data_IF_847930600641
#
_entry.id   IF_847930600641
#
_cell.length_a   1.000
_cell.length_b   1.000
_cell.length_c   1.000
_cell.angle_alpha   90.00
_cell.angle_beta   90.00
_cell.angle_gamma   90.00
#
_symmetry.space_group_name_H-M   'P 1'
#
loop_
_entity.id
_entity.type
_entity.pdbx_description
1 polymer ?
#
# COMPACT_ATOMS: atom_id res chain seq x y z
N UNK A 1 33.34 30.44 -31.10
CA UNK A 1 33.03 29.28 -31.10
C UNK A 1 32.20 28.90 -30.41
N UNK A 2 30.38 28.83 -30.59
CA UNK A 2 29.73 29.14 -29.43
C UNK A 2 29.49 27.36 -29.60
N UNK A 3 29.04 27.06 -27.63
CA UNK A 3 28.78 25.58 -27.40
C UNK A 3 27.81 25.38 -27.67
N UNK A 4 27.56 24.17 -28.85
CA UNK A 4 25.96 23.40 -29.07
C UNK A 4 26.26 22.15 -28.42
N UNK A 5 25.97 22.24 -26.96
CA UNK A 5 25.77 20.81 -26.27
C UNK A 5 24.80 20.30 -27.32
N UNK A 6 24.81 19.45 -28.22
CA UNK A 6 23.55 19.09 -28.62
C UNK A 6 22.69 18.22 -27.21
N UNK A 7 22.04 18.73 -26.61
CA UNK A 7 20.76 17.53 -25.80
C UNK A 7 20.25 16.15 -25.94
N UNK A 8 21.89 15.33 -25.41
CA UNK A 8 21.00 13.83 -25.88
C UNK A 8 20.28 13.79 -24.55
N UNK A 9 19.28 14.60 -24.67
CA UNK A 9 17.77 14.24 -23.99
C UNK A 9 17.16 12.89 -23.77
N UNK A 10 17.81 12.41 -22.73
CA UNK A 10 18.34 11.00 -21.98
C UNK A 10 16.79 10.47 -22.31
N UNK A 11 16.51 9.40 -22.99
CA UNK A 11 15.25 8.67 -22.42
C UNK A 11 15.44 8.05 -20.90
N UNK A 12 16.38 7.98 -19.96
CA UNK A 12 15.94 7.95 -19.06
C UNK A 12 15.30 8.45 -17.84
N UNK A 13 15.25 9.88 -18.15
CA UNK A 13 14.19 10.91 -17.95
C UNK A 13 12.98 10.29 -17.89
N UNK A 14 12.59 9.70 -19.13
CA UNK A 14 10.79 8.92 -18.69
C UNK A 14 11.53 7.69 -18.19
N UNK A 15 11.81 7.00 -18.03
CA UNK A 15 11.77 5.51 -17.01
C UNK A 15 11.65 6.01 -15.96
N UNK A 16 12.59 7.23 -15.35
CA UNK A 16 12.34 7.86 -13.94
C UNK A 16 10.87 8.12 -13.38
N UNK A 17 10.41 9.40 -14.48
CA UNK A 17 9.12 9.50 -14.12
C UNK A 17 7.85 8.12 -14.54
N UNK A 18 8.80 7.22 -14.60
CA UNK A 18 7.35 5.96 -15.43
C UNK A 18 7.66 5.52 -13.65
N UNK A 19 8.89 5.31 -12.74
CA UNK A 19 8.82 4.85 -11.86
C UNK A 19 8.60 5.65 -10.62
N UNK A 20 8.82 6.94 -10.64
CA UNK A 20 8.14 8.00 -9.79
C UNK A 20 6.36 7.81 -9.59
N UNK A 21 5.55 7.74 -11.01
CA UNK A 21 4.03 7.27 -10.64
C UNK A 21 4.00 6.00 -10.06
N UNK A 22 5.13 5.27 -10.24
CA UNK A 22 5.14 3.74 -9.18
C UNK A 22 5.89 4.14 -8.32
N UNK A 23 5.87 5.22 -7.75
CA UNK A 23 5.70 5.03 -5.96
C UNK A 23 4.61 3.99 -5.84
N UNK A 24 5.22 2.81 -4.97
CA UNK A 24 4.31 2.01 -4.20
C UNK A 24 2.98 2.99 -3.17
N UNK A 25 1.59 3.15 -3.50
CA UNK A 25 1.26 3.92 -2.63
C UNK A 25 1.70 3.63 -1.06
N UNK A 26 1.97 4.53 -0.72
CA UNK A 26 2.44 4.69 0.65
C UNK A 26 0.68 3.99 1.73
N UNK A 27 0.46 2.89 1.39
CA UNK A 27 -0.91 2.33 2.05
C UNK A 27 -0.65 2.52 3.29
N UNK A 28 -1.12 3.43 3.94
CA UNK A 28 -1.00 3.24 5.50
C UNK A 28 -0.81 2.62 6.44
N UNK A 29 0.70 2.05 6.88
CA UNK A 29 0.70 0.41 7.64
C UNK A 29 -0.85 0.15 8.40
N UNK A 30 -0.90 1.37 9.05
CA UNK A 30 -2.34 0.66 9.72
C UNK A 30 -4.11 0.55 8.84
N UNK A 31 -3.89 0.94 7.79
CA UNK A 31 -5.33 0.78 6.72
C UNK A 31 -5.16 -0.69 6.33
N UNK A 32 -3.62 -0.79 5.53
CA UNK A 32 -3.43 -2.54 5.61
C UNK A 32 -4.13 -3.57 6.81
N UNK A 33 -3.36 -2.86 7.55
CA UNK A 33 -3.38 -4.02 8.64
C UNK A 33 -5.13 -3.87 9.11
N UNK A 34 -5.95 -2.82 9.12
CA UNK A 34 -7.12 -3.15 9.32
C UNK A 34 -8.18 -3.43 8.80
N UNK A 35 -7.43 -3.73 7.38
CA UNK A 35 -8.63 -4.16 6.12
C UNK A 35 -8.29 -5.68 6.12
N UNK A 36 -6.91 -6.03 6.87
CA UNK A 36 -6.71 -7.80 7.25
C UNK A 36 -7.80 -7.94 8.12
N UNK A 37 -7.42 -7.38 9.63
CA UNK A 37 -8.49 -7.34 10.44
C UNK A 37 -9.92 -7.59 10.52
N UNK A 38 -10.69 -6.65 9.44
CA UNK A 38 -11.64 -7.18 9.26
C UNK A 38 -12.38 -8.12 8.43
N UNK A 39 -11.00 -8.45 7.62
CA UNK A 39 -11.48 -10.17 7.06
C UNK A 39 -11.37 -10.94 7.40
N UNK A 40 -10.57 -10.82 8.66
CA UNK A 40 -10.33 -12.25 9.77
C UNK A 40 -11.40 -12.25 10.81
N UNK A 41 -12.20 -10.92 10.85
CA UNK A 41 -13.77 -10.82 11.47
C UNK A 41 -14.64 -11.67 10.74
N UNK A 42 -14.76 -11.24 9.58
CA UNK A 42 -15.93 -11.94 8.69
C UNK A 42 -15.36 -13.17 8.74
N UNK A 43 -14.21 -13.80 8.44
CA UNK A 43 -14.32 -15.28 8.34
C UNK A 43 -14.49 -16.18 9.66
N UNK A 44 -13.98 -15.20 10.38
CA UNK A 44 -14.40 -16.00 12.12
C UNK A 44 -15.86 -15.80 12.40
N UNK A 45 -16.43 -15.28 11.59
CA UNK A 45 -18.09 -15.23 11.78
C UNK A 45 -18.52 -16.54 10.83
N UNK A 46 -18.14 -16.38 9.30
CA UNK A 46 -18.23 -17.66 8.69
C UNK A 46 -18.16 -19.42 9.62
N UNK A 47 -16.90 -18.67 10.17
CA UNK A 47 -16.72 -20.25 10.81
C UNK A 47 -17.58 -20.76 11.77
N UNK A 48 -18.29 -19.46 12.77
CA UNK A 48 -18.90 -19.71 13.73
C UNK A 48 -17.84 -19.70 15.20
N UNK A 49 -16.36 -19.27 14.84
CA UNK A 49 -15.68 -18.96 16.05
C UNK A 49 -15.95 -17.36 16.75
N UNK A 50 -16.79 -17.12 17.12
CA UNK A 50 -17.06 -16.28 18.36
C UNK A 50 -16.20 -15.85 18.90
N UNK A 51 -15.36 -16.49 19.53
CA UNK A 51 -14.15 -16.55 20.39
C UNK A 51 -13.09 -15.36 19.95
N UNK A 52 -12.36 -16.06 18.38
CA UNK A 52 -11.49 -15.28 17.71
C UNK A 52 -12.35 -13.82 17.43
N UNK A 53 -14.06 -13.97 17.00
CA UNK A 53 -14.07 -12.50 16.13
C UNK A 53 -14.21 -11.86 17.39
N UNK A 54 -14.54 -11.80 18.33
CA UNK A 54 -14.78 -11.04 19.46
C UNK A 54 -13.15 -10.66 19.81
N UNK A 55 -11.88 -11.17 20.03
CA UNK A 55 -10.83 -10.77 20.34
C UNK A 55 -10.20 -10.09 18.80
N UNK A 56 -10.56 -10.62 17.84
CA UNK A 56 -10.32 -9.30 16.44
C UNK A 56 -10.86 -8.31 16.49
N UNK A 57 -12.47 -7.81 16.73
CA UNK A 57 -13.23 -6.71 17.52
C UNK A 57 -12.62 -6.13 18.57
N UNK A 58 -11.80 -6.49 19.42
CA UNK A 58 -10.98 -5.73 20.70
C UNK A 58 -9.48 -5.23 19.80
N UNK A 59 -8.84 -5.92 19.30
CA UNK A 59 -7.99 -5.45 18.52
C UNK A 59 -8.26 -4.15 17.48
N UNK A 60 -9.52 -4.37 17.00
CA UNK A 60 -10.25 -2.80 15.74
C UNK A 60 -10.07 -2.06 16.57
N UNK A 61 -10.67 -2.20 18.27
CA UNK A 61 -10.72 -0.93 18.73
C UNK A 61 -9.40 -0.06 19.22
N UNK A 62 -8.31 -0.82 19.42
CA UNK A 62 -7.24 -0.33 19.89
C UNK A 62 -6.06 0.11 18.64
N UNK A 63 -6.46 -0.36 17.85
CA UNK A 63 -6.15 0.11 16.30
C UNK A 63 -6.50 1.55 15.62
#
# INVERSE_FOLDING_TARGET
>A
MELVEKQASTPTQSWISRAERRRPLRVDYYSELRSWVQHAIIEAEEQKDFGKKDQLLSLLKDL
#
